data_IF_561174604136
#
_entry.id   IF_561174604136
#
_cell.length_a   1.000
_cell.length_b   1.000
_cell.length_c   1.000
_cell.angle_alpha   90.00
_cell.angle_beta   90.00
_cell.angle_gamma   90.00
#
_symmetry.space_group_name_H-M   'P 1'
#
loop_
_entity.id
_entity.type
_entity.pdbx_description
1 polymer ?
#
# COMPACT_ATOMS: atom_id res chain seq x y z
N UNK A 1 -1.02 -7.17 16.70
CA UNK A 1 -2.15 -6.60 15.10
C UNK A 1 -2.10 -4.86 15.13
N UNK A 2 -2.38 -4.48 13.89
CA UNK A 2 -2.16 -2.68 14.22
C UNK A 2 -4.12 -2.81 13.94
N UNK A 3 -4.18 -1.27 15.13
CA UNK A 3 -5.60 -0.87 15.68
C UNK A 3 -6.38 -0.91 14.64
N UNK A 4 -7.89 -0.95 14.78
CA UNK A 4 -8.78 -0.64 13.97
C UNK A 4 -8.70 0.60 13.42
N UNK A 5 -8.10 1.98 13.99
CA UNK A 5 -8.68 2.91 13.76
C UNK A 5 -7.09 3.28 12.15
N UNK A 6 -6.48 2.41 11.99
CA UNK A 6 -5.62 2.78 10.86
C UNK A 6 -6.08 1.79 9.45
N UNK A 7 -6.76 1.41 9.68
CA UNK A 7 -7.26 0.05 8.79
C UNK A 7 -7.94 0.45 7.60
N UNK A 8 -7.82 0.32 6.79
CA UNK A 8 -8.43 1.20 5.38
C UNK A 8 -7.58 1.68 4.22
N UNK A 9 -8.54 2.33 3.75
CA UNK A 9 -7.65 3.43 2.32
C UNK A 9 -7.56 4.78 3.14
N UNK A 10 -6.22 5.22 2.79
CA UNK A 10 -5.94 6.79 3.48
C UNK A 10 -5.44 7.50 2.27
N UNK A 11 -5.51 8.97 2.28
CA UNK A 11 -4.94 9.66 0.80
C UNK A 11 -4.47 10.93 1.77
N UNK A 12 -2.99 11.39 0.98
CA UNK A 12 -2.50 12.30 1.75
C UNK A 12 -3.48 13.76 1.24
N UNK A 13 -3.28 14.37 2.32
CA UNK A 13 -3.75 16.12 1.75
C UNK A 13 -3.15 16.65 1.41
N UNK A 14 -1.72 16.35 2.71
CA UNK A 14 -0.51 17.48 2.24
C UNK A 14 0.90 17.06 3.50
N UNK A 15 1.75 17.18 2.95
CA UNK A 15 2.96 17.16 3.72
C UNK A 15 3.52 18.35 3.56
N UNK A 16 4.32 19.07 5.23
CA UNK A 16 4.64 20.18 5.67
C UNK A 16 6.06 20.01 6.35
N UNK A 17 6.80 20.26 5.80
CA UNK A 17 8.70 20.11 6.64
C UNK A 17 9.05 21.47 6.89
N UNK A 18 9.79 21.40 8.16
CA UNK A 18 10.16 22.09 8.88
C UNK A 18 11.21 23.05 8.60
N UNK A 19 12.02 22.89 6.85
CA UNK A 19 12.13 23.54 6.18
C UNK A 19 11.70 24.55 5.57
N UNK A 20 10.57 24.72 5.58
CA UNK A 20 9.69 25.40 4.77
C UNK A 20 8.77 24.94 3.62
N UNK A 21 9.17 24.01 3.07
CA UNK A 21 8.77 23.08 2.18
C UNK A 21 7.51 22.46 2.17
N UNK A 22 6.25 22.66 1.27
CA UNK A 22 5.44 21.63 1.51
C UNK A 22 5.04 20.86 0.39
N UNK A 23 4.39 19.74 -0.31
CA UNK A 23 3.87 19.06 -1.41
C UNK A 23 1.89 18.59 -1.01
N UNK A 24 1.63 19.48 -1.51
CA UNK A 24 -0.40 19.25 -1.89
C UNK A 24 -0.49 18.28 -2.85
N UNK A 25 0.33 17.66 -3.94
CA UNK A 25 -0.12 17.77 -5.06
C UNK A 25 0.25 15.91 -5.71
N UNK A 26 1.13 15.79 -4.81
CA UNK A 26 1.82 14.29 -5.04
C UNK A 26 0.40 13.42 -4.55
N UNK A 27 -0.14 12.24 -5.60
CA UNK A 27 -1.35 11.71 -5.20
C UNK A 27 -0.27 10.37 -4.16
N UNK A 28 -0.83 9.93 -2.64
CA UNK A 28 -0.55 9.13 -1.99
C UNK A 28 -1.61 8.18 -1.69
N UNK A 29 -1.56 7.14 -1.69
CA UNK A 29 -2.14 6.01 -1.52
C UNK A 29 -1.71 5.23 -0.21
N UNK A 30 -2.36 5.13 0.96
CA UNK A 30 -1.78 3.72 1.40
C UNK A 30 -2.88 3.21 2.26
N UNK A 31 -2.69 1.53 1.42
CA UNK A 31 -3.54 0.72 2.30
C UNK A 31 -3.29 -0.05 3.56
N UNK A 32 -3.59 0.07 4.32
CA UNK A 32 -3.20 -0.73 5.86
C UNK A 32 -5.04 -1.76 5.60
N UNK A 33 -4.15 -3.10 5.80
CA UNK A 33 -4.49 -3.89 6.71
C UNK A 33 -4.23 -4.66 7.99
N UNK A 34 -4.86 -5.36 8.79
CA UNK A 34 -4.74 -5.88 9.98
C UNK A 34 -2.46 -6.23 10.47
N UNK A 35 -2.21 -6.41 9.42
CA UNK A 35 -0.71 -6.52 9.45
C UNK A 35 -0.24 -6.29 8.35
N UNK A 36 -0.39 -5.77 6.89
CA UNK A 36 0.24 -5.31 6.00
C UNK A 36 -0.19 -4.20 5.13
N UNK A 37 0.29 -3.51 4.78
CA UNK A 37 0.30 -2.16 3.82
C UNK A 37 0.78 -2.08 2.37
N UNK A 38 0.44 -1.36 1.46
CA UNK A 38 1.00 -0.91 0.26
C UNK A 38 0.65 0.24 0.59
N UNK A 39 1.77 1.42 -0.09
CA UNK A 39 1.67 2.98 -0.40
C UNK A 39 2.27 3.08 -1.56
N UNK A 40 1.61 4.08 -2.20
CA UNK A 40 1.80 4.05 -3.02
C UNK A 40 1.71 6.18 -3.54
N UNK A 41 3.30 6.44 -3.44
CA UNK A 41 3.07 7.81 -4.11
C UNK A 41 3.53 8.45 -5.65
N UNK A 42 2.60 9.22 -6.03
CA UNK A 42 2.59 9.22 -7.49
C UNK A 42 2.99 10.95 -7.94
N UNK A 43 4.02 11.88 -7.94
CA UNK A 43 3.75 13.16 -8.63
C UNK A 43 3.10 13.70 -9.57
N UNK A 44 2.75 14.81 -9.99
CA UNK A 44 2.39 15.65 -10.88
C UNK A 44 3.39 15.33 -12.03
N UNK A 45 4.12 15.36 -12.15
CA UNK A 45 5.39 14.74 -13.25
C UNK A 45 5.95 13.83 -13.51
N UNK A 46 5.71 12.79 -12.51
CA UNK A 46 5.75 11.47 -12.47
C UNK A 46 7.31 11.62 -12.35
N UNK A 47 7.59 12.50 -11.25
CA UNK A 47 9.45 12.17 -11.44
C UNK A 47 9.77 11.90 -9.83
N UNK A 48 10.42 11.03 -9.70
CA UNK A 48 10.70 10.73 -8.42
C UNK A 48 9.72 9.44 -7.36
N UNK A 49 8.42 8.94 -8.25
CA UNK A 49 7.80 7.90 -8.10
C UNK A 49 8.10 7.35 -7.00
N UNK A 50 7.45 7.09 -6.04
CA UNK A 50 8.09 5.98 -4.78
C UNK A 50 6.92 5.16 -4.39
N UNK A 51 7.13 4.02 -3.40
CA UNK A 51 6.01 3.36 -2.95
C UNK A 51 6.50 2.10 -2.28
N UNK A 52 5.81 1.44 -1.70
CA UNK A 52 6.67 0.25 -0.43
C UNK A 52 5.05 -0.38 -0.13
N UNK A 53 5.62 -2.09 0.51
CA UNK A 53 4.76 -2.63 1.10
C UNK A 53 5.41 -3.16 1.67
N UNK A 54 4.51 -4.05 2.95
CA UNK A 54 5.80 -4.60 4.03
C UNK A 54 4.34 -4.82 4.95
N UNK A 55 5.01 -5.18 5.86
CA UNK A 55 4.55 -5.20 7.65
C UNK A 55 4.21 -3.75 8.29
N UNK A 56 3.42 -3.25 9.16
CA UNK A 56 3.18 -2.29 9.98
C UNK A 56 3.41 -2.84 11.18
N UNK A 57 3.54 -2.19 12.37
CA UNK A 57 3.84 -2.41 13.69
C UNK A 57 3.63 -0.94 14.22
N UNK A 58 2.79 -0.98 15.19
CA UNK A 58 1.61 0.14 16.20
C UNK A 58 1.96 -0.15 17.82
N UNK A 59 3.03 0.90 17.96
CA UNK A 59 3.02 0.86 19.70
C UNK A 59 2.82 2.34 20.26
N UNK A 60 1.81 1.96 21.19
CA UNK A 60 1.57 3.50 21.30
C UNK A 60 1.04 4.96 20.11
N UNK A 61 1.00 5.56 20.06
CA UNK A 61 0.76 6.31 19.00
C UNK A 61 2.12 6.49 18.05
N UNK A 62 2.96 5.61 17.96
CA UNK A 62 4.38 5.43 16.94
C UNK A 62 4.09 4.19 15.90
N UNK A 63 3.73 4.61 14.74
CA UNK A 63 3.34 3.57 13.59
C UNK A 63 5.11 3.99 13.11
N UNK A 64 5.11 2.51 12.55
CA UNK A 64 6.59 2.05 11.63
C UNK A 64 6.11 0.94 10.53
N UNK A 65 6.14 1.59 9.57
CA UNK A 65 6.05 1.06 8.51
C UNK A 65 7.59 0.08 8.01
N UNK A 66 7.19 -1.46 8.02
CA UNK A 66 8.92 -2.30 7.31
C UNK A 66 8.66 -2.50 6.23
N UNK A 67 9.58 -2.21 4.79
CA UNK A 67 9.35 -2.87 3.88
C UNK A 67 10.09 -4.07 3.68
N UNK A 68 8.53 -4.67 2.97
CA UNK A 68 9.75 -6.05 2.26
C UNK A 68 9.70 -5.72 1.32
N UNK A 69 9.51 -4.87 0.06
CA UNK A 69 9.53 -4.57 -1.00
C UNK A 69 8.87 -3.25 -1.38
N UNK A 70 10.20 -2.48 -2.36
CA UNK A 70 10.06 -0.75 -2.83
C UNK A 70 9.93 -0.91 -4.14
N UNK A 71 9.62 0.26 -4.62
CA UNK A 71 10.21 1.10 -5.68
C UNK A 71 10.44 2.46 -5.30
N UNK A 72 11.70 3.30 -5.48
CA UNK A 72 12.22 2.43 -6.22
C UNK A 72 12.88 1.24 -4.83
N UNK A 73 13.93 0.46 -5.65
CA UNK A 73 14.52 -0.27 -4.71
C UNK A 73 14.59 -0.45 -2.93
N UNK A 74 14.56 -1.09 -2.06
CA UNK A 74 14.17 -0.37 -0.56
C UNK A 74 15.85 0.19 -0.15
N UNK A 75 15.55 1.38 0.36
CA UNK A 75 16.56 2.02 1.18
C UNK A 75 16.35 1.44 2.80
N UNK A 76 17.49 1.42 3.20
CA UNK A 76 17.63 1.08 4.82
C UNK A 76 17.31 1.94 6.08
N UNK A 77 16.47 3.11 5.28
CA UNK A 77 15.51 3.83 6.61
C UNK A 77 14.08 3.17 6.64
N UNK A 78 13.46 3.26 7.83
CA UNK A 78 12.53 2.77 7.99
C UNK A 78 11.48 4.17 8.06
N UNK A 79 10.18 4.20 7.54
CA UNK A 79 9.76 4.57 7.62
C UNK A 79 8.56 4.86 8.73
N UNK A 80 8.68 5.75 9.54
CA UNK A 80 7.74 5.68 10.91
C UNK A 80 7.70 7.37 11.33
N UNK A 81 6.35 7.18 12.01
CA UNK A 81 5.75 8.87 12.28
C UNK A 81 4.88 8.55 13.87
N UNK A 82 4.79 9.40 14.30
CA UNK A 82 3.46 9.52 15.03
C UNK A 82 2.38 10.43 14.69
N UNK A 83 1.42 9.30 15.18
CA UNK A 83 -0.09 9.19 14.60
C UNK A 83 -0.80 9.82 15.42
N UNK A 84 -1.64 10.63 15.42
CA UNK A 84 -3.11 11.31 16.02
C UNK A 84 -3.97 10.71 14.89
N UNK A 85 -5.78 10.47 15.35
CA UNK A 85 -6.80 10.88 15.20
C UNK A 85 -7.43 11.71 15.74
N UNK A 86 -7.79 12.65 14.94
CA UNK A 86 -8.88 13.53 15.20
C UNK A 86 -10.17 13.17 15.20
N UNK A 87 -10.33 11.98 14.61
CA UNK A 87 -11.78 11.27 14.58
C UNK A 87 -11.01 10.24 13.52
N UNK A 88 -12.51 9.15 13.03
CA UNK A 88 -12.32 8.34 12.01
C UNK A 88 -11.95 8.14 10.98
N UNK A 89 -11.42 9.24 10.38
CA UNK A 89 -11.30 9.42 8.86
C UNK A 89 -10.25 10.77 9.01
N UNK A 90 -9.96 11.53 9.42
CA UNK A 90 -8.52 12.33 9.82
C UNK A 90 -7.48 11.93 10.44
N UNK A 91 -6.25 11.87 10.04
CA UNK A 91 -4.94 11.38 10.68
C UNK A 91 -4.24 12.64 10.89
N UNK A 92 -3.67 13.09 11.61
CA UNK A 92 -1.84 13.68 11.81
C UNK A 92 -1.13 13.00 12.17
N UNK A 93 -0.23 12.78 11.13
CA UNK A 93 1.38 12.31 11.03
C UNK A 93 2.18 13.16 11.59
N UNK A 94 3.18 13.08 12.68
CA UNK A 94 4.33 13.81 13.10
C UNK A 94 5.36 12.68 12.73
N UNK A 95 6.54 13.45 11.65
CA UNK A 95 7.93 12.61 11.91
C UNK A 95 8.01 12.72 13.27
N UNK A 96 9.57 11.37 13.60
CA UNK A 96 10.05 11.24 14.38
C UNK A 96 10.95 12.31 15.25
N UNK A 97 11.37 13.09 14.15
CA UNK A 97 12.55 14.02 14.55
C UNK A 97 11.80 15.53 14.60
N UNK A 98 10.67 15.58 14.53
CA UNK A 98 9.70 16.90 13.89
C UNK A 98 10.17 17.41 12.70
N UNK A 99 10.60 16.77 12.32
CA UNK A 99 10.78 17.24 10.62
C UNK A 99 10.13 17.56 9.58
N UNK A 100 8.53 16.92 9.67
CA UNK A 100 7.65 17.06 8.61
C UNK A 100 6.07 17.00 9.58
N UNK A 101 5.18 17.27 8.78
CA UNK A 101 3.54 16.93 9.37
C UNK A 101 3.15 16.48 8.17
N UNK A 102 1.82 15.42 8.51
CA UNK A 102 1.23 15.11 7.19
C UNK A 102 0.17 14.91 7.72
N UNK A 103 -0.53 15.54 6.59
CA UNK A 103 -2.41 15.38 7.24
C UNK A 103 -2.93 14.27 5.91
N UNK A 104 -4.13 13.43 6.41
CA UNK A 104 -4.52 12.46 5.89
C UNK A 104 -5.91 12.27 6.05
N UNK A 105 -7.20 11.90 5.29
CA UNK A 105 -8.17 11.52 5.03
C UNK A 105 -8.27 10.53 4.57
N UNK A 106 -9.63 9.70 5.19
CA UNK A 106 -9.80 8.15 4.91
C UNK A 106 -10.34 8.30 3.31
N UNK A 107 -10.24 7.33 2.68
CA UNK A 107 -11.15 6.78 1.30
C UNK A 107 -11.93 5.85 1.84
N UNK A 108 -13.38 5.89 1.50
CA UNK A 108 -14.80 5.03 2.07
C UNK A 108 -14.26 3.95 0.81
N UNK A 109 -13.51 2.61 1.67
CA UNK A 109 -13.24 1.62 0.65
C UNK A 109 -13.99 0.53 2.09
N UNK A 110 -14.90 0.09 2.71
CA UNK A 110 -15.02 -0.74 3.68
C UNK A 110 -13.95 -1.57 4.38
N UNK A 111 -14.20 -2.91 4.54
CA UNK A 111 -13.26 -3.95 5.10
C UNK A 111 -12.21 -3.61 4.45
N UNK A 112 -10.95 -3.66 4.85
CA UNK A 112 -9.73 -3.60 4.20
C UNK A 112 -9.14 -5.58 4.94
N UNK A 113 -8.94 -6.15 3.86
CA UNK A 113 -7.57 -7.51 3.92
C UNK A 113 -6.94 -7.09 3.32
N UNK A 114 -5.49 -7.82 3.63
CA UNK A 114 -4.38 -8.22 3.57
C UNK A 114 -3.99 -9.29 3.37
N UNK A 115 -3.35 -9.67 2.44
CA UNK A 115 -2.51 -11.00 2.43
C UNK A 115 -1.29 -10.77 1.55
N UNK A 116 0.11 -11.37 2.10
CA UNK A 116 1.20 -11.79 1.32
C UNK A 116 0.95 -12.98 0.58
N UNK A 117 1.95 -13.08 -0.32
CA UNK A 117 2.34 -14.13 -1.45
C UNK A 117 4.19 -14.18 -1.32
N UNK A 118 4.75 -15.14 -1.90
CA UNK A 118 5.68 -15.41 -2.15
C UNK A 118 5.50 -16.67 -3.50
N UNK A 119 6.21 -16.20 -4.49
CA UNK A 119 6.52 -17.13 -5.51
C UNK A 119 7.30 -18.31 -5.46
N UNK A 120 7.10 -19.96 -6.18
CA UNK A 120 7.70 -20.91 -5.28
C UNK A 120 8.98 -20.59 -6.26
N UNK A 121 9.81 -21.11 -5.49
CA UNK A 121 11.09 -21.62 -5.36
C UNK A 121 11.79 -19.75 -6.41
N UNK A 122 11.61 -18.90 -5.59
CA UNK A 122 12.18 -17.64 -5.66
C UNK A 122 11.87 -16.28 -4.28
N UNK A 123 12.80 -15.29 -4.59
CA UNK A 123 12.80 -14.53 -3.61
C UNK A 123 11.66 -13.48 -3.90
N UNK A 124 10.46 -13.32 -5.16
CA UNK A 124 9.31 -12.62 -5.66
C UNK A 124 8.58 -12.56 -4.45
N UNK A 125 8.05 -11.70 -3.80
CA UNK A 125 7.23 -11.76 -2.71
C UNK A 125 6.37 -10.29 -3.95
N UNK A 126 5.05 -10.32 -3.01
CA UNK A 126 3.58 -9.72 -3.36
C UNK A 126 2.82 -9.57 -1.96
N UNK A 127 2.29 -8.60 -2.08
CA UNK A 127 0.89 -8.07 -1.32
C UNK A 127 -0.06 -7.96 -1.98
N UNK A 128 -0.94 -8.36 -1.41
CA UNK A 128 -2.54 -7.80 -1.80
C UNK A 128 -3.33 -7.19 -1.22
N UNK A 129 -4.18 -6.26 -0.92
CA UNK A 129 -5.33 -5.45 0.17
C UNK A 129 -5.92 -5.31 -0.54
N UNK A 130 -7.05 -5.62 -0.24
CA UNK A 130 -8.52 -5.50 -0.93
C UNK A 130 -10.21 -5.20 -0.41
N UNK A 131 -10.29 -4.77 -0.61
CA UNK A 131 -11.62 -3.99 0.02
C UNK A 131 -12.97 -4.38 -1.09
N UNK A 132 -13.90 -3.38 -0.62
CA UNK A 132 -14.87 -3.54 -1.17
C UNK A 132 -15.18 -3.04 -2.88
N UNK A 133 -14.73 -2.03 -2.95
CA UNK A 133 -13.87 -1.18 -3.73
C UNK A 133 -12.73 -0.15 -4.30
N UNK A 134 -12.05 -0.62 -3.49
CA UNK A 134 -10.70 -0.47 -3.89
C UNK A 134 -9.67 -2.12 -3.54
N UNK A 135 -8.21 -1.94 -4.67
CA UNK A 135 -7.61 -3.09 -4.50
C UNK A 135 -5.99 -2.46 -4.66
N UNK A 136 -5.41 -2.98 -3.56
CA UNK A 136 -3.73 -2.58 -4.03
C UNK A 136 -3.10 -3.97 -4.46
N UNK A 137 -2.19 -4.05 -5.24
CA UNK A 137 -1.36 -5.33 -6.06
C UNK A 137 0.03 -4.36 -5.68
N UNK A 138 0.79 -4.96 -5.04
CA UNK A 138 2.53 -4.91 -5.34
C UNK A 138 3.39 -5.85 -5.42
N UNK A 139 4.16 -6.46 -6.16
CA UNK A 139 4.68 -7.26 -6.84
C UNK A 139 6.53 -7.18 -7.03
N UNK A 140 7.46 -7.73 -6.75
CA UNK A 140 8.89 -7.66 -7.08
C UNK A 140 9.87 -8.45 -5.74
N UNK A 141 11.18 -8.11 -5.72
CA UNK A 141 11.88 -8.79 -4.55
C UNK A 141 12.42 -7.65 -3.87
N UNK A 142 13.16 -8.16 -2.01
CA UNK A 142 13.56 -7.72 -1.42
C UNK A 142 15.13 -6.76 -2.38
N UNK A 143 15.33 -7.16 -3.09
CA UNK A 143 16.66 -6.80 -4.02
C UNK A 143 16.69 -5.99 -5.27
N UNK A 144 15.11 -5.94 -5.22
CA UNK A 144 14.42 -5.08 -6.79
C UNK A 144 13.57 -4.24 -6.50
N UNK A 145 13.96 -3.43 -7.45
CA UNK A 145 12.26 -2.50 -7.82
C UNK A 145 11.07 -3.58 -7.75
N UNK A 146 9.84 -3.07 -7.22
CA UNK A 146 8.84 -3.86 -6.93
C UNK A 146 7.74 -2.98 -8.27
N UNK A 147 6.73 -3.47 -8.51
CA UNK A 147 5.74 -2.89 -9.08
C UNK A 147 4.67 -2.55 -8.04
N UNK A 148 3.92 -1.24 -8.06
CA UNK A 148 2.51 -1.05 -7.17
C UNK A 148 1.69 -0.76 -7.88
N UNK A 149 0.67 -1.23 -7.70
CA UNK A 149 -0.52 -0.84 -8.35
C UNK A 149 -1.95 -0.57 -7.56
N UNK A 150 -2.37 0.46 -7.77
CA UNK A 150 -3.93 0.49 -7.54
C UNK A 150 -5.07 0.54 -8.40
N UNK A 151 -6.35 -0.14 -7.93
CA UNK A 151 -7.15 -0.34 -8.64
C UNK A 151 -8.50 0.29 -8.06
N UNK A 152 -9.35 0.46 -8.80
CA UNK A 152 -10.88 0.82 -8.46
C UNK A 152 -11.88 -0.33 -9.22
N UNK A 153 -12.76 -0.64 -8.56
CA UNK A 153 -13.56 -1.91 -8.77
C UNK A 153 -14.81 -1.47 -9.64
N UNK A 154 -14.76 -1.92 -10.91
CA UNK A 154 -15.83 -1.13 -12.01
C UNK A 154 -16.79 -2.46 -12.12
N UNK A 155 -18.15 -2.60 -11.94
CA UNK A 155 -18.75 -4.03 -12.35
C UNK A 155 -17.97 -5.04 -11.63
N UNK A 156 -17.65 -5.80 -12.18
CA UNK A 156 -17.20 -7.41 -12.21
C UNK A 156 -15.59 -7.31 -12.49
N UNK A 157 -14.81 -6.12 -12.53
CA UNK A 157 -13.64 -5.87 -12.90
C UNK A 157 -12.52 -4.91 -11.99
N UNK A 158 -11.49 -4.97 -11.95
CA UNK A 158 -10.41 -3.60 -10.96
C UNK A 158 -9.72 -3.24 -12.08
N UNK A 159 -10.39 -2.03 -12.58
CA UNK A 159 -9.68 -1.19 -13.09
C UNK A 159 -8.52 -0.50 -12.69
N UNK A 160 -6.62 -0.79 -12.84
CA UNK A 160 -5.93 -0.17 -12.67
C UNK A 160 -6.35 1.90 -12.57
N UNK A 161 -6.08 2.38 -11.62
CA UNK A 161 -5.93 3.94 -12.09
C UNK A 161 -5.17 4.89 -11.69
N UNK A 162 -3.86 3.70 -10.74
CA UNK A 162 -2.67 4.75 -10.41
C UNK A 162 -2.01 2.97 -10.14
N UNK A 163 -0.08 3.67 -11.22
CA UNK A 163 0.88 2.66 -11.32
C UNK A 163 1.96 3.16 -10.98
N UNK A 164 3.08 2.35 -10.65
CA UNK A 164 4.43 2.79 -10.50
C UNK A 164 4.97 3.50 -11.86
N UNK A 165 4.29 2.16 -12.99
CA UNK A 165 4.53 2.25 -14.10
C UNK A 165 3.84 3.86 -15.00
N UNK A 166 5.00 3.80 -16.24
CA UNK A 166 4.49 4.82 -17.29
C UNK A 166 3.00 4.12 -17.40
N UNK A 167 2.58 3.18 -17.22
CA UNK A 167 1.48 1.98 -18.79
C UNK A 167 1.28 1.64 -17.25
N UNK A 168 -0.91 2.17 -17.21
CA UNK A 168 -1.62 1.05 -16.65
C UNK A 168 -1.67 -0.02 -17.25
N UNK A 169 -1.46 -1.37 -16.39
CA UNK A 169 -2.05 -2.49 -16.29
C UNK A 169 -3.33 -2.79 -16.88
N UNK A 170 -3.58 -4.13 -17.88
CA UNK A 170 -5.07 -4.35 -18.11
C UNK A 170 -6.03 -4.34 -17.06
N UNK A 171 -6.88 -4.14 -16.82
CA UNK A 171 -8.55 -4.94 -15.88
C UNK A 171 -8.48 -6.57 -15.43
N UNK A 172 -8.07 -6.53 -13.98
CA UNK A 172 -8.55 -7.91 -13.41
C UNK A 172 -9.36 -8.30 -13.12
N UNK A 173 -10.02 -9.59 -13.15
CA UNK A 173 -10.75 -10.37 -12.95
C UNK A 173 -10.55 -11.00 -11.20
N UNK A 174 -10.85 -10.64 -10.58
CA UNK A 174 -10.37 -11.25 -9.21
C UNK A 174 -12.17 -10.80 -7.85
N UNK A 175 -12.31 -11.88 -7.68
CA UNK A 175 -14.05 -11.84 -6.63
C UNK A 175 -12.84 -11.47 -5.21
N UNK A 176 -13.11 -10.55 -4.38
CA UNK A 176 -12.94 -10.58 -3.21
C UNK A 176 -13.27 -11.72 -2.28
N UNK A 177 -14.48 -12.02 -2.49
CA UNK A 177 -14.80 -13.39 -1.71
C UNK A 177 -13.89 -14.81 -2.02
N UNK A 178 -13.37 -14.88 -3.58
CA UNK A 178 -11.88 -15.54 -3.92
C UNK A 178 -10.74 -15.25 -3.05
N UNK A 179 -10.22 -14.51 -3.41
CA UNK A 179 -9.10 -14.41 -2.30
C UNK A 179 -9.66 -13.99 -0.71
N UNK A 180 -10.73 -14.02 0.04
CA UNK A 180 -10.80 -14.14 1.26
C UNK A 180 -10.85 -15.73 1.57
N UNK A 181 -10.84 -16.68 0.50
CA UNK A 181 -10.76 -17.89 0.43
C UNK A 181 -9.44 -18.53 0.63
N UNK A 182 -8.04 -17.82 0.84
CA UNK A 182 -7.27 -18.27 -0.17
C UNK A 182 -6.46 -18.49 1.67
N UNK A 183 -6.25 -19.52 1.68
CA UNK A 183 -5.12 -20.40 2.89
C UNK A 183 -3.88 -20.18 2.87
N UNK A 184 -3.34 -20.31 3.71
CA UNK A 184 -1.92 -19.82 3.95
C UNK A 184 -1.63 -21.46 3.41
N UNK A 185 -0.01 -21.56 2.92
CA UNK A 185 0.50 -22.74 2.38
C UNK A 185 -0.23 -23.28 0.99
N UNK A 186 -0.91 -22.37 0.62
CA UNK A 186 -2.17 -22.66 -0.57
C UNK A 186 -1.41 -22.32 -2.13
N UNK A 187 -1.20 -22.92 -2.76
CA UNK A 187 -0.64 -22.90 -3.79
C UNK A 187 -1.86 -22.15 -4.91
N UNK A 188 -1.77 -20.90 -5.60
CA UNK A 188 -2.74 -19.86 -6.49
C UNK A 188 -2.01 -19.46 -7.79
N UNK A 189 -3.41 -19.56 -8.55
CA UNK A 189 -2.56 -18.44 -9.82
C UNK A 189 -3.17 -17.22 -9.36
N UNK A 190 -2.24 -15.73 -9.78
CA UNK A 190 -2.69 -14.58 -9.64
C UNK A 190 -3.21 -13.68 -10.60
N UNK A 191 -4.50 -13.52 -11.41
CA UNK A 191 -4.45 -12.45 -12.43
C UNK A 191 -3.05 -11.34 -12.24
N UNK A 192 -3.25 -10.38 -11.52
CA UNK A 192 -2.33 -9.53 -11.99
C UNK A 192 -0.41 -9.53 -12.57
N UNK A 193 -0.22 -10.70 -12.68
CA UNK A 193 0.79 -11.37 -13.21
C UNK A 193 0.85 -12.43 -13.95
N UNK A 194 0.73 -12.25 -15.47
CA UNK A 194 0.36 -13.01 -16.28
C UNK A 194 1.19 -14.24 -15.74
N UNK A 195 0.87 -15.21 -16.16
CA UNK A 195 1.52 -16.90 -15.87
C UNK A 195 2.84 -17.48 -15.15
N UNK A 196 2.44 -16.24 -13.87
CA UNK A 196 3.13 -16.98 -12.40
C UNK A 196 2.48 -17.38 -11.20
N UNK A 197 2.82 -18.57 -10.67
CA UNK A 197 1.91 -18.87 -9.87
C UNK A 197 2.55 -18.14 -8.26
N UNK A 198 1.91 -18.26 -6.96
CA UNK A 198 2.16 -17.92 -5.65
C UNK A 198 1.97 -19.19 -4.59
N UNK A 199 2.69 -18.84 -3.51
CA UNK A 199 2.08 -19.27 -2.36
C UNK A 199 1.30 -18.25 -1.30
N UNK A 200 0.30 -18.33 -0.74
CA UNK A 200 -0.05 -17.59 0.60
C UNK A 200 0.74 -17.84 1.43
#
# INVERSE_FOLDING_TARGET
MVPAEYLGLWRRRGIWRSNGSSDLTTQVWWFQAERYHIDLRIPVDRVGINGFAGETVVEGERCTWHPAIAYPAISGELDAGWMRFDDADHVHETGLDNSYEEDWYREPSGAMHGLRLQAPHSDELAYLLISDSWMAWACGSPSGACEITVYRRQEQQWMAIASSFPTLPPAVALGKEQALQWQAGALIEVPMKPGKWGQV
#
